data_IF_303242515544
#
_entry.id   IF_303242515544
#
_cell.length_a   1.000
_cell.length_b   1.000
_cell.length_c   1.000
_cell.angle_alpha   90.00
_cell.angle_beta   90.00
_cell.angle_gamma   90.00
#
_symmetry.space_group_name_H-M   'P 1'
#
loop_
_entity.id
_entity.type
_entity.pdbx_description
1 polymer ?
#
# COMPACT_ATOMS: atom_id res chain seq x y z
N UNK A 1 -24.95 -23.53 -21.97
CA UNK A 1 -25.21 -23.37 -20.53
C UNK A 1 -24.22 -22.55 -19.97
N UNK A 2 -24.15 -21.33 -20.01
CA UNK A 2 -22.83 -20.32 -19.75
C UNK A 2 -22.78 -20.01 -18.24
N UNK A 3 -21.98 -20.86 -17.66
CA UNK A 3 -21.10 -20.52 -16.46
C UNK A 3 -20.78 -19.14 -16.28
N UNK A 4 -21.82 -18.22 -15.41
CA UNK A 4 -21.30 -16.97 -14.96
C UNK A 4 -20.23 -16.82 -13.98
N UNK A 5 -19.22 -15.95 -14.59
CA UNK A 5 -17.87 -15.57 -13.93
C UNK A 5 -18.50 -15.86 -11.94
N UNK A 6 -17.66 -17.06 -11.10
CA UNK A 6 -18.34 -16.30 -9.50
C UNK A 6 -17.96 -15.53 -8.81
N UNK A 7 -18.83 -13.96 -8.57
CA UNK A 7 -17.82 -12.73 -8.14
C UNK A 7 -18.05 -13.16 -6.84
N UNK A 8 -16.82 -12.79 -6.56
CA UNK A 8 -16.34 -12.81 -5.54
C UNK A 8 -17.14 -11.65 -4.39
N UNK A 9 -17.88 -12.23 -3.55
CA UNK A 9 -18.29 -11.31 -2.34
C UNK A 9 -17.45 -10.94 -0.92
N UNK A 10 -16.96 -10.21 -0.42
CA UNK A 10 -15.94 -10.76 0.55
C UNK A 10 -17.33 -10.68 1.57
N UNK A 11 -16.63 -11.73 2.41
CA UNK A 11 -17.63 -11.91 3.79
C UNK A 11 -16.95 -11.16 4.32
N UNK A 12 -18.28 -10.19 4.85
CA UNK A 12 -17.96 -9.27 6.01
C UNK A 12 -18.21 -10.07 7.09
N UNK A 13 -17.50 -9.95 8.29
CA UNK A 13 -17.22 -10.87 9.70
C UNK A 13 -18.35 -9.76 10.44
N UNK A 14 -19.58 -10.13 10.57
CA UNK A 14 -20.52 -9.48 10.78
C UNK A 14 -20.07 -9.87 12.89
N UNK A 15 -19.20 -8.66 13.14
CA UNK A 15 -18.67 -8.37 14.86
C UNK A 15 -19.89 -8.02 15.61
N UNK A 16 -21.72 -7.78 14.83
CA UNK A 16 -22.25 -7.17 15.41
C UNK A 16 -22.89 -8.01 16.53
N UNK A 17 -22.37 -8.71 17.49
CA UNK A 17 -21.98 -8.77 19.27
C UNK A 17 -22.29 -7.78 20.01
N UNK A 18 -22.88 -6.28 19.79
CA UNK A 18 -23.21 -5.16 20.82
C UNK A 18 -24.97 -5.65 21.27
N UNK A 19 -25.02 -5.98 22.09
CA UNK A 19 -26.10 -6.21 22.88
C UNK A 19 -27.05 -5.13 23.32
N UNK A 20 -26.37 -4.07 23.27
CA UNK A 20 -26.62 -2.65 23.74
C UNK A 20 -26.70 -1.51 22.78
N UNK A 21 -27.22 -1.58 21.37
CA UNK A 21 -26.87 -0.89 19.88
C UNK A 21 -28.64 -0.85 20.23
N UNK A 22 -28.74 0.62 20.27
CA UNK A 22 -30.06 1.25 19.96
C UNK A 22 -30.58 0.87 19.03
N UNK A 23 -31.77 0.16 19.29
CA UNK A 23 -32.57 -0.17 17.82
C UNK A 23 -33.36 1.35 17.12
N UNK A 24 -32.73 2.19 16.90
CA UNK A 24 -33.34 2.89 15.53
C UNK A 24 -33.65 2.68 14.54
N UNK A 25 -34.65 2.51 13.81
CA UNK A 25 -35.21 2.31 12.69
C UNK A 25 -34.91 3.10 11.56
N UNK A 26 -33.39 2.86 11.14
CA UNK A 26 -33.01 3.49 9.94
C UNK A 26 -32.84 2.77 9.03
N UNK A 27 -33.31 2.23 7.54
CA UNK A 27 -32.73 1.34 6.72
C UNK A 27 -31.08 1.68 7.00
N UNK A 28 -30.39 1.19 7.64
CA UNK A 28 -28.94 0.75 7.61
C UNK A 28 -28.58 0.34 6.62
N UNK A 29 -28.70 0.56 5.58
CA UNK A 29 -27.71 0.38 4.14
C UNK A 29 -26.77 0.58 4.68
N UNK A 30 -25.93 -0.72 5.45
CA UNK A 30 -24.64 -0.51 6.12
C UNK A 30 -23.72 -0.12 4.59
N UNK A 31 -23.36 1.21 4.26
CA UNK A 31 -22.63 1.73 3.54
C UNK A 31 -21.72 0.82 3.69
N UNK A 32 -21.42 -0.42 2.83
CA UNK A 32 -20.64 -0.86 2.85
C UNK A 32 -19.13 -0.09 2.26
N UNK A 33 -18.32 0.41 3.61
CA UNK A 33 -16.76 0.78 3.21
C UNK A 33 -16.10 -0.13 2.53
N UNK A 34 -16.24 -0.21 1.28
CA UNK A 34 -15.24 -1.57 0.75
C UNK A 34 -13.94 -0.79 1.27
N UNK A 35 -13.42 -1.65 2.74
CA UNK A 35 -11.92 -0.95 2.57
C UNK A 35 -10.96 -2.67 1.74
N UNK A 36 -10.21 -0.94 0.92
CA UNK A 36 -9.81 -2.03 -0.19
C UNK A 36 -8.54 -2.39 0.55
N UNK A 37 -7.99 -3.60 0.87
CA UNK A 37 -7.18 -4.42 1.20
C UNK A 37 -6.16 -4.28 0.24
N UNK A 38 -4.48 -3.31 0.58
CA UNK A 38 -3.24 -3.75 0.25
C UNK A 38 -3.12 -4.68 -0.16
N UNK A 39 -2.30 -5.23 -1.33
CA UNK A 39 -1.76 -6.39 -1.30
C UNK A 39 -0.18 -6.49 -1.11
N UNK A 40 0.59 -7.04 -0.29
CA UNK A 40 1.94 -7.47 -0.11
C UNK A 40 2.37 -7.35 -1.46
N UNK A 41 1.89 -9.04 -1.95
CA UNK A 41 2.86 -9.60 -3.14
C UNK A 41 2.67 -8.45 -4.11
N UNK A 42 1.44 -7.85 -4.39
CA UNK A 42 1.45 -6.19 -5.65
C UNK A 42 2.73 -5.26 -5.22
N UNK A 43 2.88 -5.56 -3.82
CA UNK A 43 3.64 -4.24 -3.46
C UNK A 43 5.55 -4.63 -3.68
N UNK A 44 5.63 -5.82 -3.78
CA UNK A 44 7.08 -6.70 -4.19
C UNK A 44 7.01 -6.87 -5.57
N UNK A 45 5.81 -6.91 -6.19
CA UNK A 45 5.63 -7.14 -7.70
C UNK A 45 6.44 -5.46 -8.24
N UNK A 46 5.77 -4.19 -7.79
CA UNK A 46 5.88 -3.06 -7.72
C UNK A 46 7.44 -2.69 -7.45
N UNK A 47 7.89 -2.87 -6.15
CA UNK A 47 9.57 -2.74 -5.41
C UNK A 47 10.20 -3.39 -6.38
N UNK A 48 10.49 -4.51 -7.24
CA UNK A 48 10.67 -5.35 -8.13
C UNK A 48 11.00 -5.07 -9.60
N UNK A 49 10.02 -4.59 -10.26
CA UNK A 49 9.63 -3.91 -11.40
C UNK A 49 10.37 -2.53 -11.67
N UNK A 50 9.88 -2.07 -10.52
CA UNK A 50 8.99 -0.39 -10.92
C UNK A 50 9.72 -0.02 -9.35
N UNK A 51 11.04 -0.19 -8.69
CA UNK A 51 11.20 0.65 -7.44
C UNK A 51 12.05 0.79 -7.76
N UNK A 52 12.91 1.49 -8.38
CA UNK A 52 13.91 1.90 -9.02
C UNK A 52 13.32 3.52 -9.38
N UNK A 53 12.00 3.39 -9.54
CA UNK A 53 11.11 4.91 -9.78
C UNK A 53 10.32 5.22 -8.35
N UNK A 54 10.44 4.38 -6.88
CA UNK A 54 9.99 4.30 -6.02
C UNK A 54 8.15 4.16 -6.43
N UNK A 55 7.99 3.50 -7.44
CA UNK A 55 6.33 3.38 -7.28
C UNK A 55 5.65 2.50 -6.78
N UNK A 56 6.62 1.63 -5.69
CA UNK A 56 5.96 0.65 -5.04
C UNK A 56 5.57 1.43 -3.30
N UNK A 57 6.36 2.90 -3.30
CA UNK A 57 5.76 3.83 -2.03
C UNK A 57 4.29 4.66 -2.65
N UNK A 58 4.48 4.98 -3.77
CA UNK A 58 3.11 5.29 -4.47
C UNK A 58 1.74 4.42 -4.40
N UNK A 59 2.00 3.11 -4.42
CA UNK A 59 1.00 1.89 -4.00
C UNK A 59 0.62 2.14 -2.60
N UNK A 60 1.80 2.59 -2.04
CA UNK A 60 1.32 2.64 -0.38
C UNK A 60 1.02 3.61 0.01
N UNK A 61 0.40 4.71 -0.73
CA UNK A 61 0.23 6.21 -0.73
C UNK A 61 1.21 6.95 -0.01
N UNK A 62 2.30 6.98 -0.17
CA UNK A 62 3.87 7.43 0.42
C UNK A 62 4.36 8.39 -0.88
N UNK A 63 3.75 9.78 -1.83
CA UNK A 63 3.99 10.18 -2.43
C UNK A 63 5.56 11.30 -2.63
N UNK A 64 5.64 11.67 -1.21
CA UNK A 64 6.50 12.44 -1.10
C UNK A 64 7.76 11.48 -1.13
N UNK A 65 7.82 10.16 -0.42
CA UNK A 65 9.19 9.45 -0.63
C UNK A 65 9.25 9.00 -1.68
N UNK A 66 8.10 8.43 -2.70
CA UNK A 66 8.06 8.46 -3.98
C UNK A 66 8.90 9.51 -4.49
N UNK A 67 8.46 10.86 -4.79
CA UNK A 67 9.53 11.72 -5.26
C UNK A 67 10.73 12.13 -4.90
N UNK A 68 11.02 11.75 -3.17
CA UNK A 68 12.76 11.67 -3.04
C UNK A 68 13.57 11.08 -4.13
N UNK A 69 13.24 9.32 -4.02
CA UNK A 69 13.49 8.31 -4.77
C UNK A 69 13.97 8.73 -6.15
N UNK A 70 12.92 9.18 -6.84
CA UNK A 70 12.66 9.75 -8.24
C UNK A 70 13.87 11.01 -8.04
N UNK A 71 13.98 11.76 -6.98
CA UNK A 71 14.88 13.11 -7.04
C UNK A 71 16.90 12.31 -6.88
N UNK A 72 16.58 11.77 -6.00
CA UNK A 72 17.56 10.85 -5.64
C UNK A 72 18.51 10.16 -7.03
N UNK A 73 17.70 9.16 -7.24
CA UNK A 73 17.94 8.32 -8.81
C UNK A 73 18.55 8.95 -10.07
N UNK A 74 17.70 10.11 -10.07
CA UNK A 74 18.31 11.04 -11.38
C UNK A 74 19.31 11.75 -10.89
N UNK A 75 19.59 12.32 -9.98
CA UNK A 75 20.76 13.51 -9.37
C UNK A 75 21.87 12.16 -9.41
N UNK A 76 21.82 10.63 -8.82
CA UNK A 76 22.85 10.07 -8.44
C UNK A 76 23.04 9.50 -9.76
N UNK A 77 22.04 9.15 -10.94
CA UNK A 77 22.81 8.81 -12.35
C UNK A 77 23.09 9.95 -12.79
N UNK A 78 22.36 10.95 -12.89
CA UNK A 78 22.99 11.94 -13.86
C UNK A 78 25.16 12.51 -13.52
N UNK A 79 25.07 12.91 -11.80
CA UNK A 79 26.92 12.89 -11.18
C UNK A 79 27.31 11.79 -11.45
N UNK A 80 26.90 10.44 -11.63
CA UNK A 80 27.75 9.78 -11.65
C UNK A 80 28.77 9.48 -12.90
N UNK A 81 28.79 10.32 -13.81
CA UNK A 81 29.78 10.14 -14.68
C UNK A 81 31.02 11.24 -14.10
N UNK A 82 31.05 11.69 -12.78
CA UNK A 82 31.91 12.79 -12.09
C UNK A 82 32.13 11.89 -10.72
N UNK A 83 31.79 10.91 -10.69
CA UNK A 83 32.38 10.14 -9.37
C UNK A 83 31.34 10.86 -7.99
N UNK A 84 30.71 11.66 -8.06
CA UNK A 84 30.23 12.67 -7.09
C UNK A 84 28.78 11.85 -6.60
N UNK A 85 28.45 11.22 -7.51
CA UNK A 85 26.73 10.37 -7.80
C UNK A 85 27.18 8.88 -6.71
N UNK A 86 28.17 9.07 -6.50
CA UNK A 86 28.39 7.65 -5.76
C UNK A 86 27.66 7.59 -4.66
N UNK A 87 27.60 8.48 -3.39
CA UNK A 87 26.75 7.95 -2.48
C UNK A 87 25.42 8.52 -2.51
N UNK A 88 25.11 9.01 -3.59
CA UNK A 88 23.52 9.13 -3.95
C UNK A 88 22.74 7.97 -4.02
N UNK A 89 23.65 7.12 -5.15
CA UNK A 89 23.40 6.24 -5.61
C UNK A 89 23.81 4.87 -4.72
N UNK A 90 24.21 4.74 -3.60
CA UNK A 90 25.04 4.13 -2.34
C UNK A 90 23.21 4.09 -1.26
N UNK A 91 23.24 5.60 -1.08
CA UNK A 91 21.74 5.69 -0.17
C UNK A 91 20.67 5.33 -0.76
N UNK A 92 20.54 5.57 -1.80
CA UNK A 92 19.27 5.47 -2.87
C UNK A 92 19.05 3.34 -2.43
N UNK A 93 20.41 3.02 -3.28
CA UNK A 93 20.08 1.26 -2.95
C UNK A 93 20.13 1.33 -1.68
N UNK A 94 20.78 1.17 -0.07
CA UNK A 94 20.48 1.28 0.93
C UNK A 94 18.94 1.46 1.04
N UNK A 95 18.49 2.50 0.85
CA UNK A 95 16.35 2.97 1.62
C UNK A 95 16.30 1.79 0.79
N UNK A 96 16.19 1.30 -0.65
CA UNK A 96 15.38 -0.05 -1.65
C UNK A 96 15.63 -1.46 -0.42
N UNK A 97 16.85 -1.45 -0.07
CA UNK A 97 17.20 -2.50 1.27
C UNK A 97 16.51 -2.47 2.09
N UNK A 98 16.09 -1.06 2.96
CA UNK A 98 15.54 -1.09 3.71
C UNK A 98 13.66 -1.05 3.69
N UNK A 99 13.33 -0.94 2.11
CA UNK A 99 11.82 -0.77 1.91
C UNK A 99 11.43 -2.73 1.61
N UNK A 100 12.68 -3.61 1.67
CA UNK A 100 11.98 -4.71 2.26
C UNK A 100 11.31 -5.16 2.81
N UNK A 101 11.82 -4.82 4.04
CA UNK A 101 11.68 -5.18 5.90
C UNK A 101 10.36 -4.04 6.01
N UNK A 102 10.30 -2.81 5.25
CA UNK A 102 8.78 -2.04 5.60
C UNK A 102 8.03 -2.01 5.11
N UNK A 103 8.07 -2.66 3.93
CA UNK A 103 6.38 -2.63 3.53
C UNK A 103 5.79 -3.72 3.86
N UNK A 104 5.73 -4.99 4.59
CA UNK A 104 5.00 -6.00 5.04
C UNK A 104 4.64 -4.96 6.52
N UNK A 105 5.37 -4.33 7.51
CA UNK A 105 4.82 -3.73 8.25
C UNK A 105 3.83 -2.61 7.88
N UNK A 106 3.99 -2.21 6.52
CA UNK A 106 3.14 -0.84 6.34
C UNK A 106 1.72 -1.30 5.42
N UNK A 107 2.02 -2.43 4.76
CA UNK A 107 1.14 -3.42 4.47
C UNK A 107 -0.22 -3.65 5.52
N UNK A 108 0.26 -4.53 6.92
CA UNK A 108 -0.41 -4.75 7.93
C UNK A 108 -1.07 -3.63 8.52
N UNK A 109 -0.22 -1.96 8.26
CA UNK A 109 -1.00 -1.14 9.12
C UNK A 109 -2.03 -0.35 8.63
N UNK A 110 -1.84 -0.14 7.11
CA UNK A 110 -2.80 0.60 6.61
C UNK A 110 -4.57 -0.43 6.02
N UNK A 111 -3.99 -2.08 6.37
CA UNK A 111 -5.00 -2.75 6.28
C UNK A 111 -5.40 -3.17 7.48
N UNK A 112 -5.23 -2.54 8.68
CA UNK A 112 -5.50 -2.26 10.11
C UNK A 112 -6.45 -1.24 10.47
N UNK A 113 -5.40 -0.08 10.08
CA UNK A 113 -6.23 1.34 9.56
C UNK A 113 -7.45 1.52 8.94
N UNK A 114 -7.54 0.40 8.14
CA UNK A 114 -8.61 0.58 7.13
C UNK A 114 -10.06 0.18 8.02
N UNK A 115 -9.76 -1.20 8.64
CA UNK A 115 -10.73 -2.18 9.10
C UNK A 115 -11.27 -1.16 10.37
N UNK A 116 -10.55 -0.80 10.89
CA UNK A 116 -10.89 0.82 12.18
C UNK A 116 -11.78 1.49 12.17
N UNK A 117 -11.84 2.59 10.56
CA UNK A 117 -12.63 2.76 10.14
C UNK A 117 -13.91 2.30 9.62
N UNK A 118 -14.51 0.93 9.53
CA UNK A 118 -15.88 0.98 9.64
C UNK A 118 -16.69 0.32 10.86
N UNK A 119 -15.90 0.58 12.01
CA UNK A 119 -16.86 0.37 13.32
C UNK A 119 -16.67 1.87 13.81
#
# INVERSE_FOLDING_TARGET
MSERPEHYTPQYINNQRNPFAPTYGINQQATTVIVRQKSLLIAYLLWFFLGWLGLHKLYLRQPFMALFYVILFAIGSTTWHIILGIPFIVLWGLLMFIDIFTMPIRVGLMNSLAVRRTY
#
